data_IF_689872066066
#
_entry.id   IF_689872066066
#
_cell.length_a   1.000
_cell.length_b   1.000
_cell.length_c   1.000
_cell.angle_alpha   90.00
_cell.angle_beta   90.00
_cell.angle_gamma   90.00
#
_symmetry.space_group_name_H-M   'P 1'
#
loop_
_entity.id
_entity.type
_entity.pdbx_description
1 polymer ?
2 non-polymer ?
3 water ?
#
# COMPACT_ATOMS: atom_id res chain seq x y z
N UNK A 20 23.36 4.67 -3.03
CA UNK A 20 23.32 3.23 -2.76
C UNK A 20 22.01 2.62 -3.27
N UNK A 21 20.98 3.45 -3.42
CA UNK A 21 19.75 3.02 -4.07
C UNK A 21 19.31 4.11 -5.04
N UNK A 22 19.11 3.76 -6.30
CA UNK A 22 18.86 4.75 -7.34
C UNK A 22 17.54 4.53 -8.06
N UNK A 23 16.73 5.58 -8.13
CA UNK A 23 15.45 5.53 -8.83
C UNK A 23 15.45 6.42 -10.07
N UNK A 24 14.83 5.95 -11.15
CA UNK A 24 14.64 6.76 -12.34
C UNK A 24 13.17 7.08 -12.49
N UNK A 25 12.85 8.37 -12.41
CA UNK A 25 11.49 8.85 -12.63
C UNK A 25 11.35 9.27 -14.09
N UNK A 26 10.44 8.64 -14.80
CA UNK A 26 10.21 8.94 -16.20
C UNK A 26 8.85 9.60 -16.36
N UNK A 27 8.83 10.79 -16.94
CA UNK A 27 7.59 11.54 -17.09
C UNK A 27 7.85 12.88 -17.74
N UNK A 28 6.81 13.46 -18.33
CA UNK A 28 6.98 14.67 -19.11
C UNK A 28 6.76 15.95 -18.30
N UNK A 29 6.21 15.83 -17.10
CA UNK A 29 5.99 16.99 -16.24
C UNK A 29 7.14 17.20 -15.25
N UNK A 30 8.12 18.02 -15.64
CA UNK A 30 9.32 18.25 -14.83
C UNK A 30 9.03 18.62 -13.38
N UNK A 31 8.10 19.55 -13.19
CA UNK A 31 7.81 20.10 -11.86
C UNK A 31 7.32 19.02 -10.91
N UNK A 32 6.35 18.24 -11.37
CA UNK A 32 5.80 17.15 -10.56
C UNK A 32 6.86 16.10 -10.24
N UNK A 33 7.70 15.76 -11.22
CA UNK A 33 8.78 14.78 -10.98
C UNK A 33 9.72 15.30 -9.92
N UNK A 34 9.99 16.61 -9.97
CA UNK A 34 10.88 17.25 -9.00
C UNK A 34 10.28 17.26 -7.60
N UNK A 35 9.01 17.59 -7.49
CA UNK A 35 8.36 17.60 -6.19
C UNK A 35 8.26 16.19 -5.61
N UNK A 36 8.03 15.21 -6.48
CA UNK A 36 8.03 13.82 -6.01
C UNK A 36 9.42 13.40 -5.54
N UNK A 37 10.44 13.82 -6.28
CA UNK A 37 11.83 13.49 -5.91
C UNK A 37 12.18 14.12 -4.56
N UNK A 38 11.80 15.37 -4.39
CA UNK A 38 12.02 16.07 -3.14
C UNK A 38 11.31 15.35 -2.02
N UNK A 39 10.10 14.86 -2.30
CA UNK A 39 9.31 14.13 -1.30
C UNK A 39 10.00 12.82 -0.90
N UNK A 40 10.59 12.15 -1.87
CA UNK A 40 11.30 10.91 -1.60
C UNK A 40 12.56 11.17 -0.80
N UNK A 41 13.22 12.29 -1.09
CA UNK A 41 14.46 12.64 -0.42
C UNK A 41 14.26 13.21 0.99
N UNK A 42 13.03 13.65 1.27
CA UNK A 42 12.72 14.16 2.60
C UNK A 42 12.96 13.10 3.69
N UNK A 43 13.56 13.52 4.79
CA UNK A 43 13.97 12.63 5.88
C UNK A 43 12.87 11.67 6.37
N UNK A 44 13.25 10.47 6.81
CA UNK A 44 14.65 10.02 6.84
C UNK A 44 14.76 8.60 6.31
N UNK A 45 15.91 8.27 5.73
CA UNK A 45 16.09 6.96 5.12
C UNK A 45 17.44 6.33 5.45
N UNK A 46 17.40 5.06 5.85
CA UNK A 46 18.60 4.32 6.25
C UNK A 46 19.57 4.13 5.10
N UNK A 47 19.05 4.19 3.87
CA UNK A 47 19.88 4.10 2.70
C UNK A 47 20.07 5.46 2.05
N UNK A 48 21.09 5.56 1.20
CA UNK A 48 21.38 6.79 0.47
C UNK A 48 20.71 6.74 -0.88
N UNK A 49 19.67 7.57 -1.04
CA UNK A 49 18.84 7.56 -2.23
C UNK A 49 19.32 8.54 -3.29
N UNK A 50 19.34 8.10 -4.53
CA UNK A 50 19.67 8.98 -5.65
C UNK A 50 18.49 8.98 -6.60
N UNK A 51 18.15 10.17 -7.08
CA UNK A 51 17.04 10.31 -8.02
C UNK A 51 17.52 10.86 -9.35
N UNK A 52 17.13 10.19 -10.43
CA UNK A 52 17.33 10.71 -11.77
C UNK A 52 15.97 10.94 -12.43
N UNK A 53 15.86 11.99 -13.23
CA UNK A 53 14.64 12.25 -13.99
C UNK A 53 14.91 12.12 -15.47
N UNK A 54 13.93 11.61 -16.20
CA UNK A 54 14.00 11.57 -17.66
C UNK A 54 12.63 11.94 -18.20
N UNK A 55 12.60 12.67 -19.31
CA UNK A 55 11.34 13.03 -19.91
C UNK A 55 10.79 11.84 -20.70
N UNK A 56 11.71 10.97 -21.13
CA UNK A 56 11.35 9.84 -21.98
C UNK A 56 12.47 8.79 -22.05
N UNK A 57 12.13 7.61 -22.56
CA UNK A 57 13.12 6.60 -22.90
C UNK A 57 13.07 6.39 -24.41
N UNK A 58 14.21 6.07 -25.03
CA UNK A 58 15.52 5.81 -24.43
C UNK A 58 16.25 7.06 -23.95
N UNK A 59 16.99 6.92 -22.86
CA UNK A 59 17.88 7.97 -22.38
C UNK A 59 18.87 8.38 -23.48
N UNK A 60 19.41 9.60 -23.40
CA UNK A 60 20.33 10.12 -24.41
C UNK A 60 21.56 9.23 -24.64
N UNK A 66 25.01 4.69 -15.10
CA UNK A 66 24.66 4.67 -13.68
C UNK A 66 23.72 3.53 -13.37
N UNK A 67 23.94 2.82 -12.27
CA UNK A 67 23.05 1.72 -11.90
C UNK A 67 21.68 2.28 -11.55
N UNK A 68 20.64 1.65 -12.09
CA UNK A 68 19.27 2.05 -11.82
C UNK A 68 18.52 0.85 -11.25
N UNK A 69 18.00 1.00 -10.04
CA UNK A 69 17.36 -0.11 -9.33
C UNK A 69 15.86 -0.19 -9.58
N UNK A 70 15.25 0.96 -9.87
CA UNK A 70 13.80 1.03 -10.00
C UNK A 70 13.43 2.11 -11.00
N UNK A 71 12.51 1.79 -11.91
CA UNK A 71 11.99 2.81 -12.83
C UNK A 71 10.52 3.06 -12.51
N UNK A 72 10.16 4.32 -12.37
CA UNK A 72 8.76 4.68 -12.15
C UNK A 72 8.27 5.54 -13.30
N UNK A 73 7.28 5.02 -14.02
CA UNK A 73 6.65 5.80 -15.08
C UNK A 73 5.49 6.60 -14.51
N UNK A 74 5.70 7.91 -14.45
CA UNK A 74 4.67 8.83 -13.97
C UNK A 74 3.82 9.19 -15.17
N UNK A 75 2.54 8.84 -15.09
CA UNK A 75 1.60 9.03 -16.18
C UNK A 75 0.53 10.03 -15.78
N UNK A 76 0.40 11.10 -16.56
CA UNK A 76 -0.58 12.14 -16.31
C UNK A 76 -1.87 11.82 -17.07
N UNK A 77 -2.93 11.48 -16.34
CA UNK A 77 -4.17 11.05 -16.98
C UNK A 77 -4.96 12.19 -17.65
N UNK A 78 -4.48 13.42 -17.50
CA UNK A 78 -5.11 14.55 -18.17
C UNK A 78 -4.38 14.90 -19.45
N UNK A 79 -3.31 14.16 -19.75
CA UNK A 79 -2.47 14.46 -20.91
C UNK A 79 -2.28 13.24 -21.83
N UNK A 80 -2.84 13.32 -23.03
CA UNK A 80 -2.71 12.25 -24.01
C UNK A 80 -1.26 12.08 -24.42
N UNK A 81 -0.52 13.18 -24.42
CA UNK A 81 0.90 13.13 -24.72
C UNK A 81 1.65 12.34 -23.65
N UNK A 82 1.26 12.52 -22.40
CA UNK A 82 1.87 11.76 -21.31
C UNK A 82 1.69 10.25 -21.52
N UNK A 83 0.45 9.86 -21.80
CA UNK A 83 0.11 8.47 -22.11
C UNK A 83 0.97 7.95 -23.24
N UNK A 84 0.97 8.66 -24.37
CA UNK A 84 1.73 8.23 -25.53
C UNK A 84 3.22 8.06 -25.23
N UNK A 85 3.79 9.05 -24.55
CA UNK A 85 5.19 9.02 -24.14
C UNK A 85 5.51 7.81 -23.26
N UNK A 86 4.62 7.50 -22.33
CA UNK A 86 4.79 6.30 -21.49
C UNK A 86 4.79 5.05 -22.37
N UNK A 87 3.79 4.94 -23.23
CA UNK A 87 3.63 3.77 -24.09
C UNK A 87 4.87 3.53 -24.95
N UNK A 88 5.41 4.62 -25.50
CA UNK A 88 6.57 4.53 -26.38
C UNK A 88 7.84 4.20 -25.60
N UNK A 89 8.00 4.88 -24.46
CA UNK A 89 9.17 4.67 -23.61
C UNK A 89 9.26 3.22 -23.14
N UNK A 90 8.13 2.62 -22.84
CA UNK A 90 8.10 1.24 -22.37
C UNK A 90 8.75 0.25 -23.35
N UNK A 91 8.73 0.58 -24.63
CA UNK A 91 9.25 -0.34 -25.62
C UNK A 91 10.77 -0.47 -25.55
N UNK A 92 11.41 0.46 -24.86
CA UNK A 92 12.87 0.48 -24.80
C UNK A 92 13.42 -0.09 -23.50
N UNK A 93 12.52 -0.55 -22.64
CA UNK A 93 12.90 -1.08 -21.34
C UNK A 93 13.17 -2.58 -21.43
N UNK A 94 14.34 -3.01 -20.96
CA UNK A 94 14.65 -4.44 -20.95
C UNK A 94 13.72 -5.20 -20.03
N UNK A 95 13.33 -6.40 -20.45
CA UNK A 95 12.31 -7.19 -19.75
C UNK A 95 12.66 -7.46 -18.30
N UNK A 96 13.96 -7.53 -18.00
CA UNK A 96 14.42 -7.82 -16.64
C UNK A 96 14.01 -6.71 -15.68
N UNK A 97 13.80 -5.51 -16.21
CA UNK A 97 13.33 -4.42 -15.39
C UNK A 97 11.90 -4.66 -14.91
N UNK A 98 11.10 -5.38 -15.69
CA UNK A 98 9.70 -5.57 -15.33
C UNK A 98 9.54 -6.66 -14.28
N UNK A 99 10.66 -7.29 -13.91
CA UNK A 99 10.67 -8.26 -12.81
C UNK A 99 10.64 -7.57 -11.44
N UNK A 100 9.64 -6.72 -11.22
CA UNK A 100 9.50 -6.02 -9.95
C UNK A 100 10.26 -4.71 -9.84
N UNK A 101 11.02 -4.34 -10.87
CA UNK A 101 11.81 -3.11 -10.83
C UNK A 101 11.20 -1.98 -11.67
N UNK A 102 9.93 -2.13 -12.03
CA UNK A 102 9.17 -1.07 -12.69
C UNK A 102 7.84 -0.84 -12.00
N UNK A 103 7.52 0.43 -11.75
CA UNK A 103 6.24 0.83 -11.19
C UNK A 103 5.60 1.90 -12.05
N UNK A 104 4.28 1.85 -12.19
CA UNK A 104 3.55 2.90 -12.89
C UNK A 104 2.95 3.80 -11.84
N UNK A 105 3.00 5.11 -12.06
CA UNK A 105 2.38 6.06 -11.14
C UNK A 105 1.46 7.00 -11.90
N UNK A 106 0.15 6.78 -11.77
CA UNK A 106 -0.85 7.57 -12.45
C UNK A 106 -1.31 8.73 -11.60
N UNK A 107 -1.29 9.92 -12.18
CA UNK A 107 -1.75 11.10 -11.48
C UNK A 107 -2.99 11.66 -12.18
N UNK A 108 -3.96 12.14 -11.40
CA UNK A 108 -5.19 12.66 -11.96
C UNK A 108 -6.36 11.70 -11.90
N UNK A 109 -6.10 10.44 -11.60
CA UNK A 109 -7.15 9.40 -11.60
C UNK A 109 -8.21 9.58 -10.53
N UNK A 110 -7.84 10.23 -9.43
CA UNK A 110 -8.77 10.47 -8.35
C UNK A 110 -9.65 11.68 -8.62
N UNK A 111 -9.39 12.36 -9.73
CA UNK A 111 -10.10 13.59 -10.06
C UNK A 111 -11.16 13.35 -11.14
N UNK A 112 -12.36 13.86 -10.91
CA UNK A 112 -13.48 13.68 -11.82
C UNK A 112 -13.17 14.30 -13.18
N UNK A 113 -12.21 15.23 -13.22
CA UNK A 113 -11.81 15.91 -14.45
C UNK A 113 -10.97 15.05 -15.38
N UNK A 114 -10.50 13.89 -14.92
CA UNK A 114 -9.63 13.06 -15.75
C UNK A 114 -10.43 12.24 -16.75
N UNK A 115 -9.77 11.82 -17.82
CA UNK A 115 -10.40 10.99 -18.85
C UNK A 115 -10.34 9.52 -18.46
N UNK A 116 -11.51 8.89 -18.38
CA UNK A 116 -11.61 7.49 -17.97
C UNK A 116 -10.91 6.55 -18.93
N UNK A 117 -10.96 6.90 -20.22
CA UNK A 117 -10.32 6.09 -21.26
C UNK A 117 -8.81 6.00 -21.05
N UNK A 118 -8.22 7.11 -20.62
CA UNK A 118 -6.80 7.15 -20.27
C UNK A 118 -6.50 6.23 -19.09
N UNK A 119 -7.37 6.28 -18.08
CA UNK A 119 -7.16 5.45 -16.90
C UNK A 119 -7.20 3.98 -17.28
N UNK A 120 -8.19 3.62 -18.09
CA UNK A 120 -8.31 2.25 -18.55
C UNK A 120 -7.08 1.85 -19.34
N UNK A 121 -6.62 2.78 -20.18
CA UNK A 121 -5.44 2.55 -21.00
C UNK A 121 -4.22 2.25 -20.15
N UNK A 122 -4.03 2.99 -19.07
CA UNK A 122 -2.89 2.79 -18.18
C UNK A 122 -3.02 1.52 -17.35
N UNK A 123 -4.25 1.17 -16.96
CA UNK A 123 -4.50 -0.08 -16.25
C UNK A 123 -4.10 -1.26 -17.15
N UNK A 124 -4.50 -1.17 -18.42
CA UNK A 124 -4.12 -2.17 -19.42
C UNK A 124 -2.61 -2.19 -19.66
N UNK A 125 -1.97 -1.03 -19.65
CA UNK A 125 -0.52 -0.94 -19.77
C UNK A 125 0.18 -1.69 -18.64
N UNK A 126 -0.16 -1.32 -17.41
CA UNK A 126 0.43 -1.93 -16.22
C UNK A 126 0.19 -3.44 -16.21
N UNK A 127 -0.99 -3.84 -16.66
CA UNK A 127 -1.31 -5.26 -16.75
C UNK A 127 -0.41 -5.97 -17.77
N UNK A 128 -0.22 -5.32 -18.92
CA UNK A 128 0.53 -5.89 -20.02
C UNK A 128 1.99 -6.10 -19.65
N UNK A 129 2.53 -5.13 -18.93
CA UNK A 129 3.93 -5.20 -18.52
C UNK A 129 4.08 -5.81 -17.13
N UNK A 130 2.98 -6.41 -16.64
CA UNK A 130 2.93 -7.04 -15.33
C UNK A 130 3.67 -6.27 -14.22
N UNK A 131 3.31 -5.01 -14.07
CA UNK A 131 3.95 -4.14 -13.11
C UNK A 131 2.89 -3.39 -12.31
N UNK A 132 3.22 -3.04 -11.06
CA UNK A 132 2.28 -2.36 -10.17
C UNK A 132 1.78 -1.04 -10.75
N UNK A 133 0.50 -0.76 -10.56
CA UNK A 133 -0.05 0.55 -10.89
C UNK A 133 -0.47 1.27 -9.61
N UNK A 134 0.22 2.37 -9.31
CA UNK A 134 -0.06 3.17 -8.13
C UNK A 134 -0.73 4.47 -8.55
N UNK A 135 -1.56 5.03 -7.67
CA UNK A 135 -2.28 6.27 -7.96
C UNK A 135 -1.95 7.35 -6.94
N UNK A 136 -1.70 8.56 -7.40
CA UNK A 136 -1.48 9.68 -6.50
C UNK A 136 -1.72 11.00 -7.19
N UNK A 137 -2.35 11.95 -6.49
CA UNK A 137 -2.43 13.33 -6.95
C UNK A 137 -1.17 14.06 -6.48
N UNK A 138 -0.17 14.13 -7.37
CA UNK A 138 1.14 14.66 -7.00
C UNK A 138 1.11 16.15 -6.63
N UNK A 139 0.00 16.80 -6.90
CA UNK A 139 -0.17 18.22 -6.56
C UNK A 139 -0.61 18.40 -5.12
N UNK A 140 -0.99 17.30 -4.47
CA UNK A 140 -1.41 17.35 -3.07
C UNK A 140 -0.25 16.95 -2.16
N UNK A 141 0.18 17.86 -1.31
CA UNK A 141 1.37 17.67 -0.48
C UNK A 141 1.35 16.37 0.33
N UNK A 142 0.33 16.18 1.16
CA UNK A 142 0.26 15.00 2.01
C UNK A 142 0.22 13.68 1.24
N UNK A 143 -0.60 13.66 0.20
CA UNK A 143 -0.78 12.45 -0.61
C UNK A 143 0.55 12.10 -1.26
N UNK A 144 1.21 13.10 -1.81
CA UNK A 144 2.51 12.90 -2.43
C UNK A 144 3.53 12.42 -1.40
N UNK A 145 3.42 12.91 -0.18
CA UNK A 145 4.32 12.51 0.90
C UNK A 145 4.19 11.01 1.16
N UNK A 146 2.95 10.57 1.32
CA UNK A 146 2.67 9.16 1.57
C UNK A 146 3.17 8.28 0.42
N UNK A 147 2.85 8.71 -0.80
CA UNK A 147 3.27 7.97 -1.98
C UNK A 147 4.80 7.88 -2.04
N UNK A 148 5.46 8.96 -1.64
CA UNK A 148 6.92 8.99 -1.60
C UNK A 148 7.43 7.98 -0.59
N UNK A 149 6.74 7.86 0.54
CA UNK A 149 7.13 6.82 1.51
C UNK A 149 7.08 5.44 0.85
N UNK A 150 5.94 5.17 0.22
CA UNK A 150 5.76 3.88 -0.46
C UNK A 150 6.88 3.61 -1.47
N UNK A 151 7.19 4.62 -2.29
CA UNK A 151 8.17 4.47 -3.35
C UNK A 151 9.60 4.32 -2.80
N UNK A 152 9.88 5.00 -1.70
CA UNK A 152 11.16 4.84 -1.03
C UNK A 152 11.31 3.38 -0.60
N UNK A 153 10.26 2.83 0.01
CA UNK A 153 10.33 1.42 0.39
C UNK A 153 10.53 0.47 -0.81
N UNK A 154 9.75 0.69 -1.87
CA UNK A 154 9.90 -0.14 -3.08
C UNK A 154 11.31 -0.03 -3.66
N UNK A 155 11.86 1.18 -3.65
CA UNK A 155 13.22 1.42 -4.14
C UNK A 155 14.27 0.69 -3.31
N UNK A 156 14.12 0.74 -2.00
CA UNK A 156 15.03 0.01 -1.12
C UNK A 156 14.95 -1.49 -1.37
N UNK A 157 13.74 -1.99 -1.59
CA UNK A 157 13.56 -3.40 -1.91
C UNK A 157 14.28 -3.76 -3.20
N UNK A 158 14.08 -2.95 -4.23
CA UNK A 158 14.70 -3.20 -5.53
C UNK A 158 16.21 -3.12 -5.48
N UNK A 159 16.72 -2.27 -4.58
CA UNK A 159 18.16 -2.10 -4.41
C UNK A 159 18.80 -3.20 -3.55
N UNK A 160 17.98 -4.11 -3.05
CA UNK A 160 18.47 -5.25 -2.29
C UNK A 160 18.72 -4.94 -0.82
N UNK A 161 18.15 -3.84 -0.34
CA UNK A 161 18.43 -3.37 1.01
C UNK A 161 17.43 -3.86 2.08
N UNK A 162 16.36 -4.51 1.65
CA UNK A 162 15.34 -4.99 2.58
C UNK A 162 15.43 -6.49 2.77
N UNK A 163 15.76 -6.94 4.00
CA UNK A 163 15.97 -8.37 4.26
C UNK A 163 14.76 -9.21 3.86
N UNK A 164 15.00 -10.26 3.08
CA UNK A 164 13.97 -11.21 2.72
C UNK A 164 13.02 -10.78 1.63
N UNK A 165 13.25 -9.62 1.02
CA UNK A 165 12.38 -9.14 -0.05
C UNK A 165 13.18 -8.57 -1.21
N UNK A 166 13.07 -9.20 -2.38
CA UNK A 166 13.70 -8.68 -3.60
C UNK A 166 12.63 -8.15 -4.52
N UNK A 167 13.05 -7.53 -5.62
CA UNK A 167 12.13 -7.06 -6.63
C UNK A 167 11.25 -8.21 -7.10
N UNK A 168 11.83 -9.40 -7.17
CA UNK A 168 11.09 -10.58 -7.59
C UNK A 168 9.89 -10.81 -6.67
N UNK A 169 10.07 -10.56 -5.38
CA UNK A 169 9.01 -10.76 -4.39
C UNK A 169 7.88 -9.76 -4.57
N UNK A 170 8.16 -8.62 -5.19
CA UNK A 170 7.13 -7.61 -5.45
C UNK A 170 6.08 -8.11 -6.44
N UNK A 171 6.49 -8.99 -7.35
CA UNK A 171 5.56 -9.60 -8.29
C UNK A 171 4.39 -10.30 -7.59
N UNK A 172 3.17 -9.87 -7.93
CA UNK A 172 1.96 -10.38 -7.31
C UNK A 172 0.77 -10.25 -8.27
N UNK B 20 -12.83 -16.90 -2.11
CA UNK B 20 -11.77 -16.46 -3.01
C UNK B 20 -10.94 -15.31 -2.41
N UNK B 21 -11.51 -14.62 -1.42
CA UNK B 21 -10.78 -13.58 -0.69
C UNK B 21 -10.73 -13.94 0.80
N UNK B 22 -9.52 -14.12 1.34
CA UNK B 22 -9.35 -14.60 2.72
C UNK B 22 -8.65 -13.60 3.62
N UNK B 23 -9.29 -13.27 4.73
CA UNK B 23 -8.73 -12.36 5.71
C UNK B 23 -8.39 -13.10 7.00
N UNK B 24 -7.21 -12.82 7.54
CA UNK B 24 -6.82 -13.29 8.86
C UNK B 24 -6.92 -12.15 9.86
N UNK B 25 -7.75 -12.32 10.88
CA UNK B 25 -7.88 -11.34 11.95
C UNK B 25 -7.06 -11.84 13.12
N UNK B 26 -6.11 -11.03 13.57
CA UNK B 26 -5.25 -11.40 14.68
C UNK B 26 -5.53 -10.51 15.89
N UNK B 27 -5.92 -11.11 17.00
CA UNK B 27 -6.19 -10.36 18.22
C UNK B 27 -6.56 -11.29 19.36
N UNK B 28 -6.49 -10.78 20.58
CA UNK B 28 -6.70 -11.63 21.73
C UNK B 28 -8.17 -11.83 22.04
N UNK B 29 -8.95 -10.77 21.84
CA UNK B 29 -10.37 -10.78 22.21
C UNK B 29 -11.19 -11.52 21.18
N UNK B 30 -11.47 -12.79 21.48
CA UNK B 30 -12.20 -13.67 20.57
C UNK B 30 -13.60 -13.13 20.23
N UNK B 31 -14.29 -12.58 21.23
CA UNK B 31 -15.64 -12.02 21.03
C UNK B 31 -15.68 -10.87 20.03
N UNK B 32 -14.72 -9.95 20.17
CA UNK B 32 -14.57 -8.83 19.26
C UNK B 32 -14.27 -9.30 17.83
N UNK B 33 -13.30 -10.21 17.71
CA UNK B 33 -12.91 -10.75 16.41
C UNK B 33 -14.11 -11.39 15.75
N UNK B 34 -14.90 -12.12 16.54
CA UNK B 34 -16.09 -12.76 16.02
C UNK B 34 -17.11 -11.74 15.55
N UNK B 35 -17.30 -10.67 16.33
CA UNK B 35 -18.28 -9.68 15.92
C UNK B 35 -17.86 -8.97 14.64
N UNK B 36 -16.57 -8.70 14.52
CA UNK B 36 -16.05 -8.04 13.32
C UNK B 36 -16.15 -8.96 12.11
N UNK B 37 -15.83 -10.24 12.32
CA UNK B 37 -15.95 -11.25 11.27
C UNK B 37 -17.40 -11.35 10.79
N UNK B 38 -18.33 -11.40 11.75
CA UNK B 38 -19.75 -11.43 11.46
C UNK B 38 -20.12 -10.22 10.61
N UNK B 39 -19.67 -9.04 11.03
CA UNK B 39 -20.02 -7.81 10.32
C UNK B 39 -19.47 -7.82 8.88
N UNK B 40 -18.26 -8.33 8.71
CA UNK B 40 -17.69 -8.44 7.36
C UNK B 40 -18.47 -9.43 6.49
N UNK B 41 -18.87 -10.55 7.09
CA UNK B 41 -19.59 -11.57 6.34
C UNK B 41 -21.04 -11.17 6.02
N UNK B 42 -21.55 -10.16 6.72
CA UNK B 42 -22.90 -9.67 6.48
C UNK B 42 -23.08 -9.24 5.02
N UNK B 43 -24.15 -9.74 4.41
CA UNK B 43 -24.45 -9.53 2.98
C UNK B 43 -24.31 -8.07 2.51
N UNK B 44 -23.90 -7.86 1.26
CA UNK B 44 -23.56 -8.93 0.32
C UNK B 44 -22.28 -8.58 -0.42
N UNK B 45 -21.69 -9.56 -1.08
CA UNK B 45 -20.41 -9.36 -1.75
C UNK B 45 -20.26 -10.22 -2.99
N UNK B 46 -19.57 -9.69 -3.99
CA UNK B 46 -19.28 -10.44 -5.22
C UNK B 46 -18.28 -11.54 -4.92
N UNK B 47 -17.29 -11.20 -4.08
CA UNK B 47 -16.26 -12.16 -3.70
C UNK B 47 -16.83 -13.12 -2.67
N UNK B 48 -16.32 -14.34 -2.68
CA UNK B 48 -16.63 -15.29 -1.63
C UNK B 48 -15.63 -15.03 -0.52
N UNK B 49 -16.09 -14.44 0.57
CA UNK B 49 -15.21 -14.04 1.65
C UNK B 49 -15.01 -15.16 2.68
N UNK B 50 -13.76 -15.38 3.06
CA UNK B 50 -13.41 -16.33 4.13
C UNK B 50 -12.65 -15.60 5.21
N UNK B 51 -13.00 -15.88 6.46
CA UNK B 51 -12.36 -15.26 7.61
C UNK B 51 -11.71 -16.33 8.50
N UNK B 52 -10.44 -16.11 8.85
CA UNK B 52 -9.74 -16.93 9.82
C UNK B 52 -9.38 -16.06 10.99
N UNK B 53 -9.50 -16.59 12.20
CA UNK B 53 -9.14 -15.85 13.39
C UNK B 53 -7.91 -16.49 14.01
N UNK B 54 -7.04 -15.67 14.60
CA UNK B 54 -5.86 -16.14 15.33
C UNK B 54 -5.62 -15.25 16.54
N UNK B 55 -5.31 -15.85 17.68
CA UNK B 55 -5.06 -15.06 18.88
C UNK B 55 -3.66 -14.44 18.82
N UNK B 56 -2.76 -15.07 18.07
CA UNK B 56 -1.40 -14.58 17.92
C UNK B 56 -0.69 -15.25 16.76
N UNK B 57 0.49 -14.71 16.43
CA UNK B 57 1.38 -15.32 15.44
C UNK B 57 2.68 -15.71 16.13
N UNK B 58 3.33 -16.78 15.67
CA UNK B 58 2.98 -17.61 14.51
C UNK B 58 1.87 -18.59 14.82
N UNK B 59 1.23 -19.12 13.78
CA UNK B 59 0.16 -20.08 13.94
C UNK B 59 0.73 -21.44 14.36
N UNK B 66 -3.73 -22.59 3.83
CA UNK B 66 -4.73 -21.73 3.20
C UNK B 66 -4.17 -20.35 2.84
N UNK B 67 -4.48 -19.86 1.66
CA UNK B 67 -3.97 -18.57 1.24
C UNK B 67 -4.61 -17.44 2.04
N UNK B 68 -3.80 -16.48 2.43
CA UNK B 68 -4.28 -15.34 3.19
C UNK B 68 -3.96 -14.08 2.41
N UNK B 69 -4.98 -13.28 2.13
CA UNK B 69 -4.80 -12.11 1.28
C UNK B 69 -4.54 -10.85 2.10
N UNK B 70 -5.00 -10.85 3.34
CA UNK B 70 -4.90 -9.67 4.20
C UNK B 70 -4.85 -10.10 5.65
N UNK B 71 -3.98 -9.45 6.42
CA UNK B 71 -3.95 -9.65 7.86
C UNK B 71 -4.33 -8.36 8.56
N UNK B 72 -5.30 -8.42 9.46
CA UNK B 72 -5.67 -7.26 10.25
C UNK B 72 -5.34 -7.53 11.70
N UNK B 73 -4.47 -6.70 12.27
CA UNK B 73 -4.15 -6.81 13.69
C UNK B 73 -5.11 -5.93 14.48
N UNK B 74 -5.99 -6.58 15.22
CA UNK B 74 -6.93 -5.90 16.09
C UNK B 74 -6.24 -5.65 17.41
N UNK B 75 -6.07 -4.37 17.74
CA UNK B 75 -5.33 -3.98 18.93
C UNK B 75 -6.26 -3.30 19.93
N UNK B 76 -6.36 -3.88 21.10
CA UNK B 76 -7.24 -3.36 22.14
C UNK B 76 -6.45 -2.43 23.06
N UNK B 77 -6.70 -1.13 22.94
CA UNK B 77 -5.93 -0.12 23.68
C UNK B 77 -6.21 -0.09 25.19
N UNK B 78 -7.09 -0.96 25.67
CA UNK B 78 -7.34 -1.08 27.10
C UNK B 78 -6.63 -2.29 27.68
N UNK B 79 -5.78 -2.92 26.87
CA UNK B 79 -5.10 -4.15 27.28
C UNK B 79 -3.62 -4.13 26.92
N UNK B 80 -2.77 -4.02 27.93
CA UNK B 80 -1.33 -4.05 27.71
C UNK B 80 -0.93 -5.39 27.08
N UNK B 81 -1.64 -6.46 27.46
CA UNK B 81 -1.41 -7.74 26.84
C UNK B 81 -1.72 -7.73 25.34
N UNK B 82 -2.82 -7.09 24.94
CA UNK B 82 -3.16 -6.99 23.52
C UNK B 82 -2.01 -6.34 22.75
N UNK B 83 -1.47 -5.25 23.33
CA UNK B 83 -0.31 -4.56 22.76
C UNK B 83 0.89 -5.47 22.61
N UNK B 84 1.29 -6.11 23.71
CA UNK B 84 2.48 -6.95 23.69
C UNK B 84 2.31 -8.07 22.68
N UNK B 85 1.11 -8.64 22.65
CA UNK B 85 0.79 -9.73 21.77
C UNK B 85 0.91 -9.31 20.31
N UNK B 86 0.41 -8.11 20.02
CA UNK B 86 0.56 -7.56 18.67
C UNK B 86 2.04 -7.37 18.29
N UNK B 87 2.79 -6.72 19.18
CA UNK B 87 4.21 -6.47 18.95
C UNK B 87 4.97 -7.78 18.67
N UNK B 88 4.69 -8.80 19.47
CA UNK B 88 5.34 -10.09 19.32
C UNK B 88 4.96 -10.74 18.00
N UNK B 89 3.66 -10.75 17.72
CA UNK B 89 3.12 -11.39 16.53
C UNK B 89 3.72 -10.78 15.27
N UNK B 90 3.94 -9.47 15.28
CA UNK B 90 4.49 -8.77 14.12
C UNK B 90 5.85 -9.32 13.69
N UNK B 91 6.60 -9.85 14.66
CA UNK B 91 7.95 -10.33 14.38
C UNK B 91 7.98 -11.57 13.48
N UNK B 92 6.82 -12.20 13.32
CA UNK B 92 6.76 -13.47 12.59
C UNK B 92 6.14 -13.32 11.22
N UNK B 93 5.87 -12.08 10.84
CA UNK B 93 5.24 -11.79 9.56
C UNK B 93 6.30 -11.48 8.51
N UNK B 94 6.27 -12.21 7.40
CA UNK B 94 7.20 -11.94 6.32
C UNK B 94 6.99 -10.53 5.80
N UNK B 95 8.08 -9.84 5.49
CA UNK B 95 8.03 -8.41 5.17
C UNK B 95 7.15 -8.07 3.95
N UNK B 96 7.02 -9.02 3.03
CA UNK B 96 6.14 -8.86 1.87
C UNK B 96 4.71 -8.53 2.26
N UNK B 97 4.27 -9.03 3.42
CA UNK B 97 2.91 -8.76 3.88
C UNK B 97 2.70 -7.30 4.21
N UNK B 98 3.76 -6.60 4.59
CA UNK B 98 3.62 -5.21 5.03
C UNK B 98 3.56 -4.22 3.87
N UNK B 99 3.52 -4.73 2.65
CA UNK B 99 3.44 -3.88 1.47
C UNK B 99 2.00 -3.72 1.03
N UNK B 100 1.09 -3.65 1.98
CA UNK B 100 -0.32 -3.45 1.67
C UNK B 100 -1.21 -4.54 2.23
N UNK B 101 -0.64 -5.71 2.53
CA UNK B 101 -1.44 -6.85 2.98
C UNK B 101 -1.54 -6.95 4.50
N UNK B 102 -1.18 -5.86 5.18
CA UNK B 102 -1.37 -5.77 6.63
C UNK B 102 -2.05 -4.46 7.02
N UNK B 103 -3.04 -4.55 7.90
CA UNK B 103 -3.71 -3.38 8.44
C UNK B 103 -3.82 -3.47 9.95
N UNK B 104 -3.64 -2.35 10.64
CA UNK B 104 -3.86 -2.30 12.08
C UNK B 104 -5.24 -1.75 12.32
N UNK B 105 -5.97 -2.35 13.26
CA UNK B 105 -7.26 -1.84 13.64
C UNK B 105 -7.25 -1.69 15.14
N UNK B 106 -7.28 -0.45 15.62
CA UNK B 106 -7.22 -0.18 17.04
C UNK B 106 -8.61 0.12 17.58
N UNK B 107 -8.97 -0.55 18.66
CA UNK B 107 -10.27 -0.34 19.29
C UNK B 107 -10.05 0.27 20.67
N UNK B 108 -10.93 1.17 21.07
CA UNK B 108 -10.85 1.78 22.38
C UNK B 108 -10.19 3.14 22.38
N UNK B 109 -9.52 3.47 21.27
CA UNK B 109 -8.77 4.72 21.17
C UNK B 109 -9.63 5.97 21.34
N UNK B 110 -10.91 5.86 20.99
CA UNK B 110 -11.81 7.00 21.05
C UNK B 110 -12.41 7.26 22.42
N UNK B 111 -12.13 6.37 23.37
CA UNK B 111 -12.65 6.52 24.72
C UNK B 111 -11.60 7.15 25.59
N UNK B 112 -12.01 8.07 26.46
CA UNK B 112 -11.08 8.67 27.41
C UNK B 112 -10.49 7.65 28.37
N UNK B 113 -11.20 6.55 28.59
CA UNK B 113 -10.74 5.53 29.54
C UNK B 113 -9.49 4.80 29.05
N UNK B 114 -9.15 4.95 27.78
CA UNK B 114 -8.01 4.24 27.21
C UNK B 114 -6.67 4.85 27.63
N UNK B 115 -5.62 4.03 27.59
CA UNK B 115 -4.28 4.50 27.94
C UNK B 115 -3.54 5.09 26.75
N UNK B 116 -3.27 6.39 26.84
CA UNK B 116 -2.64 7.11 25.74
C UNK B 116 -1.30 6.50 25.34
N UNK B 117 -0.63 5.88 26.29
CA UNK B 117 0.67 5.27 26.03
C UNK B 117 0.53 4.13 25.03
N UNK B 118 -0.55 3.37 25.18
CA UNK B 118 -0.84 2.28 24.27
C UNK B 118 -1.18 2.81 22.88
N UNK B 119 -1.93 3.90 22.84
CA UNK B 119 -2.24 4.55 21.57
C UNK B 119 -0.96 4.98 20.84
N UNK B 120 -0.06 5.65 21.56
CA UNK B 120 1.21 6.08 20.99
C UNK B 120 2.02 4.88 20.53
N UNK B 121 1.92 3.79 21.29
CA UNK B 121 2.59 2.56 20.91
C UNK B 121 2.07 2.01 19.57
N UNK B 122 0.75 1.97 19.40
CA UNK B 122 0.17 1.44 18.17
C UNK B 122 0.46 2.35 16.97
N UNK B 123 0.44 3.66 17.19
CA UNK B 123 0.76 4.59 16.12
C UNK B 123 2.20 4.35 15.67
N UNK B 124 3.10 4.24 16.64
CA UNK B 124 4.50 3.96 16.33
C UNK B 124 4.68 2.61 15.62
N UNK B 125 3.91 1.61 16.02
CA UNK B 125 3.96 0.28 15.39
C UNK B 125 3.56 0.37 13.93
N UNK B 126 2.40 0.98 13.68
CA UNK B 126 1.88 1.17 12.34
C UNK B 126 2.87 1.96 11.47
N UNK B 127 3.57 2.90 12.08
CA UNK B 127 4.58 3.66 11.35
C UNK B 127 5.78 2.78 11.00
N UNK B 128 6.23 2.01 12.00
CA UNK B 128 7.39 1.13 11.87
C UNK B 128 7.22 0.08 10.77
N UNK B 129 6.03 -0.49 10.70
CA UNK B 129 5.74 -1.52 9.72
C UNK B 129 5.05 -0.93 8.51
N UNK B 130 5.02 0.40 8.44
CA UNK B 130 4.51 1.14 7.29
C UNK B 130 3.20 0.57 6.76
N UNK B 131 2.23 0.46 7.65
CA UNK B 131 0.95 -0.14 7.31
C UNK B 131 -0.14 0.74 7.87
N UNK B 132 -1.32 0.73 7.23
CA UNK B 132 -2.46 1.56 7.67
C UNK B 132 -2.85 1.32 9.12
N UNK B 133 -3.37 2.36 9.76
CA UNK B 133 -3.91 2.24 11.10
C UNK B 133 -5.33 2.81 11.09
N UNK B 134 -6.29 1.92 11.28
CA UNK B 134 -7.71 2.27 11.32
C UNK B 134 -8.17 2.28 12.76
N UNK B 135 -9.23 3.04 13.03
CA UNK B 135 -9.80 3.08 14.37
C UNK B 135 -11.25 2.71 14.29
N UNK B 136 -11.70 1.90 15.24
CA UNK B 136 -13.12 1.60 15.35
C UNK B 136 -13.40 1.07 16.73
N UNK B 137 -14.42 1.62 17.38
CA UNK B 137 -14.90 1.05 18.62
C UNK B 137 -15.74 -0.16 18.25
N UNK B 138 -15.14 -1.33 18.34
CA UNK B 138 -15.77 -2.56 17.87
C UNK B 138 -16.99 -2.97 18.67
N UNK B 139 -17.19 -2.36 19.84
CA UNK B 139 -18.36 -2.68 20.65
C UNK B 139 -19.58 -1.86 20.24
N UNK B 140 -19.37 -0.96 19.27
CA UNK B 140 -20.43 -0.10 18.77
C UNK B 140 -20.88 -0.61 17.41
N UNK B 141 -22.12 -1.06 17.34
CA UNK B 141 -22.61 -1.78 16.17
C UNK B 141 -22.49 -1.02 14.86
N UNK B 142 -22.99 0.21 14.80
CA UNK B 142 -22.95 0.98 13.56
C UNK B 142 -21.54 1.21 13.04
N UNK B 143 -20.66 1.58 13.97
CA UNK B 143 -19.26 1.87 13.65
C UNK B 143 -18.62 0.62 13.11
N UNK B 144 -18.87 -0.50 13.79
CA UNK B 144 -18.30 -1.77 13.37
C UNK B 144 -18.82 -2.16 12.00
N UNK B 145 -20.09 -1.84 11.72
CA UNK B 145 -20.68 -2.15 10.42
C UNK B 145 -19.94 -1.41 9.32
N UNK B 146 -19.83 -0.10 9.46
CA UNK B 146 -19.12 0.70 8.44
C UNK B 146 -17.66 0.26 8.26
N UNK B 147 -16.96 0.08 9.39
CA UNK B 147 -15.58 -0.40 9.36
C UNK B 147 -15.47 -1.75 8.65
N UNK B 148 -16.44 -2.63 8.87
CA UNK B 148 -16.47 -3.93 8.23
C UNK B 148 -16.64 -3.79 6.72
N UNK B 149 -17.51 -2.88 6.28
CA UNK B 149 -17.61 -2.60 4.84
C UNK B 149 -16.26 -2.20 4.26
N UNK B 150 -15.62 -1.24 4.95
CA UNK B 150 -14.31 -0.75 4.50
C UNK B 150 -13.29 -1.88 4.39
N UNK B 151 -13.22 -2.71 5.43
CA UNK B 151 -12.32 -3.87 5.44
C UNK B 151 -12.63 -4.86 4.32
N UNK B 152 -13.91 -5.07 4.01
CA UNK B 152 -14.30 -5.92 2.88
C UNK B 152 -13.71 -5.37 1.59
N UNK B 153 -13.84 -4.05 1.39
CA UNK B 153 -13.23 -3.44 0.20
C UNK B 153 -11.69 -3.59 0.14
N UNK B 154 -11.03 -3.30 1.26
CA UNK B 154 -9.57 -3.47 1.39
C UNK B 154 -9.14 -4.91 1.07
N UNK B 155 -9.91 -5.87 1.59
CA UNK B 155 -9.66 -7.29 1.35
C UNK B 155 -9.80 -7.61 -0.13
N UNK B 156 -10.84 -7.09 -0.77
CA UNK B 156 -10.99 -7.32 -2.21
C UNK B 156 -9.80 -6.75 -2.97
N UNK B 157 -9.32 -5.58 -2.58
CA UNK B 157 -8.08 -5.04 -3.14
C UNK B 157 -6.92 -6.03 -3.00
N UNK B 158 -6.69 -6.47 -1.76
CA UNK B 158 -5.59 -7.36 -1.42
C UNK B 158 -5.63 -8.70 -2.15
N UNK B 159 -6.83 -9.21 -2.40
CA UNK B 159 -6.99 -10.49 -3.06
C UNK B 159 -6.87 -10.36 -4.57
N UNK B 160 -6.74 -9.12 -5.05
CA UNK B 160 -6.57 -8.86 -6.47
C UNK B 160 -7.88 -8.82 -7.23
N UNK B 161 -8.97 -8.55 -6.54
CA UNK B 161 -10.30 -8.58 -7.14
C UNK B 161 -10.75 -7.21 -7.61
N UNK B 162 -9.88 -6.22 -7.46
CA UNK B 162 -10.17 -4.87 -7.90
C UNK B 162 -9.20 -4.47 -9.00
N UNK B 163 -9.62 -4.60 -10.26
CA UNK B 163 -8.75 -4.44 -11.43
C UNK B 163 -8.09 -3.06 -11.45
N UNK B 164 -6.79 -3.03 -11.77
CA UNK B 164 -6.05 -1.78 -11.81
C UNK B 164 -5.68 -1.24 -10.44
N UNK B 165 -6.12 -1.91 -9.39
CA UNK B 165 -5.78 -1.49 -8.04
C UNK B 165 -5.14 -2.62 -7.24
N UNK B 166 -3.92 -2.39 -6.77
CA UNK B 166 -3.23 -3.41 -5.98
C UNK B 166 -2.88 -2.90 -4.59
N UNK B 167 -2.55 -3.84 -3.71
CA UNK B 167 -2.32 -3.58 -2.30
C UNK B 167 -1.29 -2.48 -2.03
N UNK B 168 -0.35 -2.29 -2.96
CA UNK B 168 0.67 -1.27 -2.79
C UNK B 168 0.10 0.15 -2.64
N UNK B 169 -1.16 0.33 -3.06
CA UNK B 169 -1.83 1.61 -2.94
C UNK B 169 -2.42 1.88 -1.55
N UNK B 170 -2.60 0.82 -0.77
CA UNK B 170 -3.39 0.93 0.47
C UNK B 170 -2.84 1.96 1.47
N UNK B 171 -1.52 2.01 1.60
CA UNK B 171 -0.89 2.99 2.48
C UNK B 171 -1.39 4.38 2.15
N UNK B 172 -1.43 4.70 0.85
CA UNK B 172 -1.93 5.99 0.41
C UNK B 172 -3.44 6.07 0.60
N UNK B 173 -4.12 4.96 0.30
CA UNK B 173 -5.57 4.95 0.26
C UNK B 173 -6.17 5.07 1.64
N UNK B 174 -5.48 4.48 2.62
CA UNK B 174 -5.99 4.46 3.99
C UNK B 174 -5.30 5.53 4.82
N UNK B 175 -4.74 6.51 4.12
CA UNK B 175 -4.10 7.70 4.69
C UNK B 175 -2.72 7.42 5.31
X LIG C 1 -22.32 2.01 21.96
X LIG C 1 -22.40 0.60 21.86
X LIG C 1 -22.43 2.46 23.41
X LIG C 1 -21.48 3.47 23.67
X LIG C 1 -22.20 1.29 24.36
X LIG C 1 -20.84 1.26 24.75
#
# INVERSE_FOLDING_TARGET
GPLGSMSVLRPLDKLPGLNTATILLVGTEDALLQQLADSMLKEDCASELKVHLAKSLPLPSSVNRPRIDLIVFVVNLHSKYSLQNTEESLRHVDASFFLGKVCFLATGAGRESHCSIHRHTVVKLAHTYQSPLLYCDLEVEGFRATMAQRLVRVLQICAGHVPGVSALNLLSLLRS
GPLGSMSVLRPLDKLPGLNTATILLVGTEDALLQQLADSMLKEDCASELKVHLAKSLPLPSSVNRPRIDLIVFVVNLHSKYSLQNTEESLRHVDASFFLGKVCFLATGAGRESHCSIHRHTVVKLAHTYQSPLLYCDLEVEGFRATMAQRLVRVLQICAGHVPGVSALNLLSLLRS
GOL C1 O1 C2 O2 C3 O3
#
